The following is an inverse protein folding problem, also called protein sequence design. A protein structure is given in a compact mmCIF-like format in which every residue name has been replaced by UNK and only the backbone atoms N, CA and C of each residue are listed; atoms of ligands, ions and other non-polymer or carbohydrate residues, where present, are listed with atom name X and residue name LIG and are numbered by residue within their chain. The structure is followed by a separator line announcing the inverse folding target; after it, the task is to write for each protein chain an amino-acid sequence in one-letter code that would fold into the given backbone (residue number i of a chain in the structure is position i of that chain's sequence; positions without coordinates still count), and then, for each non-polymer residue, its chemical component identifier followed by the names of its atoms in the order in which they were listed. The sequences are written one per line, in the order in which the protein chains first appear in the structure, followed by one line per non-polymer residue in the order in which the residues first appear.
data_IF_626763321285
#
_entry.id   IF_626763321285
#
_cell.length_a   1.000
_cell.length_b   1.000
_cell.length_c   1.000
_cell.angle_alpha   90.00
_cell.angle_beta   90.00
_cell.angle_gamma   90.00
#
_symmetry.space_group_name_H-M   'P 1'
#
loop_
_entity.id
_entity.type
_entity.pdbx_description
1 polymer ?
#
# COMPACT_ATOMS: atom_id res chain seq x y z
N UNK A 1 5.70 7.52 1.37
CA UNK A 1 5.48 6.85 2.33
C UNK A 1 7.05 7.00 3.31
N UNK A 2 7.11 7.25 4.37
CA UNK A 2 8.53 7.20 4.65
C UNK A 2 8.48 5.86 5.71
N UNK A 3 9.95 5.05 5.76
CA UNK A 3 10.33 3.91 6.48
C UNK A 3 10.28 4.74 8.16
N UNK A 4 9.81 3.31 9.10
CA UNK A 4 10.02 3.27 9.88
C UNK A 4 10.70 4.11 10.48
N UNK A 5 12.07 4.13 10.77
CA UNK A 5 13.31 4.59 10.78
C UNK A 5 13.38 6.39 10.57
N UNK A 6 12.78 6.93 9.19
CA UNK A 6 12.45 7.72 8.69
C UNK A 6 13.76 8.18 7.78
N UNK A 7 14.77 7.31 7.48
CA UNK A 7 15.78 7.25 6.69
C UNK A 7 15.31 7.65 5.44
N UNK A 8 14.24 6.72 5.13
CA UNK A 8 13.76 6.75 3.59
C UNK A 8 12.35 6.62 3.27
N UNK A 9 12.77 7.20 2.07
CA UNK A 9 10.94 7.37 1.19
C UNK A 9 11.04 6.71 0.24
N UNK A 10 10.09 5.70 0.53
CA UNK A 10 9.21 5.22 -0.37
C UNK A 10 8.43 5.88 -1.63
N UNK A 11 8.46 5.68 -2.31
CA UNK A 11 7.05 6.56 -3.30
C UNK A 11 7.36 5.75 -4.99
N UNK A 12 6.11 6.10 -5.75
CA UNK A 12 6.04 5.86 -6.88
C UNK A 12 5.94 7.04 -8.29
N UNK A 13 6.84 6.94 -8.79
CA UNK A 13 6.39 7.82 -10.19
C UNK A 13 6.92 7.42 -11.40
N UNK A 14 6.03 7.85 -12.57
CA UNK A 14 6.19 7.83 -13.81
C UNK A 14 7.56 8.17 -14.61
N UNK A 15 8.42 8.39 -13.57
CA UNK A 15 9.56 9.18 -14.65
C UNK A 15 10.17 8.48 -15.68
N UNK A 16 9.84 6.68 -15.17
CA UNK A 16 10.25 5.75 -16.83
C UNK A 16 9.94 5.62 -17.84
N UNK A 17 8.19 6.58 -17.91
CA UNK A 17 7.92 5.95 -18.42
C UNK A 17 6.59 5.04 -18.21
N UNK A 18 6.50 4.86 -17.25
CA UNK A 18 5.60 4.16 -16.53
C UNK A 18 5.50 3.90 -15.17
N UNK A 19 4.77 3.94 -14.11
CA UNK A 19 4.72 4.16 -12.94
C UNK A 19 5.69 3.05 -12.31
N UNK A 20 6.96 3.09 -11.51
CA UNK A 20 7.45 2.41 -10.55
C UNK A 20 7.56 2.78 -9.58
N UNK A 21 7.85 1.63 -8.53
CA UNK A 21 8.44 1.80 -6.59
C UNK A 21 9.64 2.43 -6.66
N UNK A 22 9.90 3.45 -5.78
CA UNK A 22 11.26 3.84 -5.99
C UNK A 22 11.52 4.24 -4.43
N UNK A 23 12.86 3.88 -3.74
CA UNK A 23 13.39 4.17 -2.11
C UNK A 23 14.23 5.18 -2.24
N UNK A 24 14.18 6.50 -2.09
CA UNK A 24 15.51 7.30 -1.90
C UNK A 24 15.55 7.60 -0.21
N UNK A 25 17.04 8.12 -0.07
CA UNK A 25 17.63 8.66 1.16
C UNK A 25 17.07 9.65 1.23
N UNK A 26 16.39 10.19 2.66
CA UNK A 26 16.02 11.39 3.49
C UNK A 26 17.17 12.09 4.94
N UNK A 27 17.26 12.37 5.11
CA UNK A 27 17.01 14.15 3.41
C UNK A 27 17.67 13.70 2.67
N UNK A 28 17.60 14.66 1.62
CA UNK A 28 18.06 14.20 0.56
C UNK A 28 18.91 15.25 -0.01
N UNK A 29 19.03 15.60 -1.37
CA UNK A 29 19.11 14.96 -2.50
C UNK A 29 19.95 13.91 -1.87
N UNK A 30 19.81 12.10 -2.17
CA UNK A 30 20.38 11.29 -1.66
C UNK A 30 20.40 10.06 -3.32
N UNK A 31 21.11 8.69 -2.87
CA UNK A 31 20.90 8.31 -3.89
C UNK A 31 19.01 7.66 -3.87
N UNK A 32 18.77 7.30 -5.09
CA UNK A 32 17.51 6.61 -5.50
C UNK A 32 17.82 5.15 -5.83
N UNK A 33 16.50 4.06 -5.79
CA UNK A 33 17.18 2.63 -5.52
C UNK A 33 15.77 2.27 -6.29
N UNK A 34 15.46 1.93 -7.67
CA UNK A 34 14.61 0.80 -8.15
C UNK A 34 14.06 0.13 -7.61
N UNK A 35 12.59 0.02 -6.86
CA UNK A 35 12.14 -1.49 -6.07
C UNK A 35 12.00 -2.28 -7.80
N UNK A 36 10.45 -1.63 -8.27
CA UNK A 36 10.19 -2.06 -9.09
C UNK A 36 10.70 -2.20 -10.49
N UNK A 37 9.91 -3.25 -11.32
CA UNK A 37 10.77 -2.78 -12.74
C UNK A 37 9.75 -3.02 -13.51
N UNK A 38 8.51 -3.98 -13.18
CA UNK A 38 7.12 -4.45 -14.08
C UNK A 38 5.88 -3.43 -13.92
N UNK A 39 6.56 -2.45 -13.17
CA UNK A 39 5.29 -1.74 -13.13
C UNK A 39 5.06 -1.78 -11.17
N UNK A 40 4.49 -0.74 -10.90
CA UNK A 40 4.27 -0.32 -9.33
C UNK A 40 3.61 0.69 -8.67
N UNK A 41 2.64 0.67 -7.40
CA UNK A 41 1.57 1.69 -6.73
C UNK A 41 2.01 1.48 -5.26
N UNK A 42 1.64 2.29 -4.67
CA UNK A 42 1.44 2.22 -3.38
C UNK A 42 2.09 1.77 -2.40
N UNK A 43 3.33 2.06 -2.24
CA UNK A 43 4.04 1.40 -1.03
C UNK A 43 4.13 1.13 0.41
N UNK A 44 4.14 -0.06 1.03
CA UNK A 44 4.11 0.55 2.17
C UNK A 44 5.13 -0.45 3.14
N UNK A 45 5.68 0.01 4.43
CA UNK A 45 6.99 -0.44 4.78
C UNK A 45 6.37 -0.97 5.93
N UNK A 46 6.92 -2.48 5.80
CA UNK A 46 6.47 -3.13 6.74
C UNK A 46 7.67 -2.33 8.16
N UNK A 47 6.70 -2.50 9.37
CA UNK A 47 7.02 -2.10 10.54
C UNK A 47 8.15 -2.87 11.46
N UNK A 48 7.55 -3.99 11.36
CA UNK A 48 8.56 -4.93 11.74
C UNK A 48 9.59 -6.05 11.16
N UNK A 49 9.47 -5.88 9.96
CA UNK A 49 11.01 -6.95 9.46
C UNK A 49 10.82 -5.19 8.30
N UNK A 50 12.46 -5.75 7.81
CA UNK A 50 13.23 -4.80 6.83
C UNK A 50 12.18 -5.51 5.01
N UNK A 51 11.27 -5.34 5.40
CA UNK A 51 10.59 -5.46 3.65
C UNK A 51 9.81 -4.30 3.75
N UNK A 52 9.53 -3.71 2.03
CA UNK A 52 8.62 -3.16 1.69
C UNK A 52 7.90 -3.75 0.31
N UNK A 53 6.13 -3.70 1.02
CA UNK A 53 5.28 -4.18 0.07
C UNK A 53 5.15 -3.04 -0.93
N UNK A 54 4.12 -3.36 -2.12
CA UNK A 54 3.94 -2.53 -3.19
C UNK A 54 2.88 -3.88 -3.81
N UNK A 55 1.90 -2.33 -4.46
CA UNK A 55 1.21 -3.17 -5.76
C UNK A 55 1.60 -3.37 -6.94
N UNK A 56 1.64 -4.25 -7.73
CA UNK A 56 1.96 -4.68 -8.75
C UNK A 56 1.50 -4.24 -10.29
N UNK A 57 1.88 -4.44 -11.08
CA UNK A 57 0.30 -3.54 -12.38
C UNK A 57 0.03 -5.43 -12.73
N UNK A 58 0.38 -6.39 -12.25
CA UNK A 58 -0.29 -7.74 -12.61
C UNK A 58 -1.24 -8.22 -11.40
N UNK A 59 -1.70 -7.11 -11.03
CA UNK A 59 -2.54 -6.89 -9.92
C UNK A 59 -2.20 -7.52 -8.22
N UNK A 60 -1.20 -8.35 -7.97
CA UNK A 60 -0.59 -8.88 -7.13
C UNK A 60 0.16 -7.77 -6.13
N UNK A 61 0.05 -8.03 -4.85
CA UNK A 61 0.88 -7.66 -3.75
C UNK A 61 2.53 -8.61 -3.88
N UNK A 62 3.22 -7.36 -3.66
CA UNK A 62 4.48 -8.39 -4.11
C UNK A 62 5.27 -7.52 -3.07
N UNK A 63 6.07 -8.54 -2.06
CA UNK A 63 6.85 -7.93 -1.19
C UNK A 63 8.96 -7.97 -1.18
N UNK A 64 9.53 -6.75 -0.72
CA UNK A 64 10.83 -6.71 -1.26
C UNK A 64 11.08 -6.67 -0.05
N UNK A 65 12.44 -7.56 0.32
CA UNK A 65 13.24 -7.76 1.44
C UNK A 65 13.89 -6.72 1.54
N UNK A 66 15.24 -5.94 2.13
CA UNK A 66 15.66 -5.14 2.15
C UNK A 66 16.85 -5.50 2.98
N UNK A 67 17.91 -4.55 3.25
CA UNK A 67 19.12 -4.38 3.87
C UNK A 67 19.71 -3.07 4.05
N UNK A 68 20.22 -2.82 5.24
CA UNK A 68 20.73 -0.81 5.34
C UNK A 68 22.14 -1.34 6.19
N UNK A 69 22.84 -0.71 5.40
CA UNK A 69 24.04 -0.87 5.63
C UNK A 69 24.51 0.36 5.84
N UNK A 70 24.83 1.08 6.98
CA UNK A 70 25.88 2.48 7.06
C UNK A 70 24.17 3.22 6.08
N UNK A 71 24.35 3.85 5.28
CA UNK A 71 23.93 5.11 4.45
C UNK A 71 23.20 4.00 2.41
N UNK A 72 23.88 2.97 3.14
CA UNK A 72 23.41 2.35 1.44
C UNK A 72 22.11 1.05 2.16
N UNK A 73 20.81 1.15 0.88
CA UNK A 73 19.71 0.45 0.79
C UNK A 73 20.17 -0.34 0.05
N UNK A 74 19.86 -1.83 0.24
CA UNK A 74 20.22 -2.71 -0.85
C UNK A 74 18.66 -3.30 -0.77
N UNK A 75 18.23 -3.68 -1.89
CA UNK A 75 16.20 -3.99 -2.13
C UNK A 75 17.04 -5.95 -2.50
N UNK A 76 16.41 -6.43 -1.83
CA UNK A 76 16.24 -7.89 -3.15
C UNK A 76 15.81 -8.18 -4.12
N UNK A 77 15.27 -8.95 -4.65
CA UNK A 77 14.15 -9.26 -5.80
C UNK A 77 12.98 -9.17 -5.29
N UNK A 78 11.74 -8.78 -5.87
CA UNK A 78 10.31 -8.80 -5.41
C UNK A 78 9.92 -10.28 -5.79
N UNK A 79 8.85 -10.64 -4.73
CA UNK A 79 8.29 -11.53 -4.39
C UNK A 79 6.36 -11.78 -4.50
N UNK A 80 6.19 -12.20 -4.84
CA UNK A 80 4.65 -12.43 -4.61
C UNK A 80 4.22 -12.65 -3.20
N UNK A 81 3.74 -11.56 -2.48
CA UNK A 81 3.24 -11.51 -1.16
C UNK A 81 2.01 -12.73 -0.62
N UNK A 82 0.98 -12.92 -1.98
CA UNK A 82 0.50 -14.10 -1.77
C UNK A 82 0.08 -14.45 -3.43
N UNK A 83 -0.98 -15.39 -3.20
CA UNK A 83 -1.43 -15.81 -4.83
C UNK A 83 -2.37 -14.99 -5.27
N UNK A 84 -3.29 -14.45 -4.12
CA UNK A 84 -4.30 -13.66 -4.55
C UNK A 84 -4.01 -12.51 -5.07
N UNK A 85 -5.24 -12.10 -6.17
CA UNK A 85 -4.93 -10.92 -6.91
C UNK A 85 -5.76 -9.98 -6.38
N UNK A 86 -5.49 -9.06 -6.14
CA UNK A 86 -5.87 -7.44 -5.94
C UNK A 86 -6.06 -6.54 -6.62
N UNK A 87 -7.35 -6.21 -7.34
CA UNK A 87 -7.54 -5.61 -8.33
C UNK A 87 -7.88 -3.73 -8.03
N UNK A 88 -7.06 -3.22 -8.10
CA UNK A 88 -7.21 -1.70 -7.83
C UNK A 88 -8.76 -1.50 -8.07
N UNK A 89 -9.41 -0.06 -7.20
CA UNK A 89 -10.51 0.32 -7.49
C UNK A 89 -9.80 2.15 -7.40
N UNK A 90 -9.91 2.28 -9.05
CA UNK A 90 -9.76 3.68 -8.82
C UNK A 90 -8.36 3.95 -8.51
N UNK A 91 -8.19 5.06 -8.03
CA UNK A 91 -6.91 6.03 -8.38
C UNK A 91 -6.07 5.78 -6.75
N UNK A 92 -6.83 5.10 -6.02
CA UNK A 92 -6.73 4.97 -4.56
C UNK A 92 -6.17 3.66 -4.53
N UNK A 93 -5.02 3.95 -3.07
CA UNK A 93 -4.67 2.45 -2.28
C UNK A 93 -5.41 1.74 -2.55
N UNK A 94 -5.55 0.16 -3.03
CA UNK A 94 -6.45 -0.50 -2.48
C UNK A 94 -6.63 -1.97 -1.68
N UNK A 95 -5.38 -1.57 -0.91
CA UNK A 95 -4.75 -2.61 0.52
C UNK A 95 -4.20 -2.11 1.54
N UNK A 96 -4.45 -2.43 2.60
CA UNK A 96 -3.18 -1.93 3.77
C UNK A 96 -2.63 -3.05 4.46
N UNK A 97 -1.45 -2.84 4.97
CA UNK A 97 -1.01 -4.06 5.36
C UNK A 97 -1.50 -3.92 7.37
N UNK A 98 -1.90 -5.12 7.69
CA UNK A 98 -2.33 -5.68 9.38
C UNK A 98 -1.31 -5.55 10.27
N UNK A 99 -1.27 -4.79 11.48
CA UNK A 99 -0.45 -4.10 12.31
C UNK A 99 0.57 -5.98 12.33
N UNK A 100 -0.17 -6.87 12.65
CA UNK A 100 0.59 -8.13 12.64
C UNK A 100 1.32 -8.30 11.37
N UNK A 101 1.27 -7.61 10.14
CA UNK A 101 2.29 -8.00 9.33
C UNK A 101 1.78 -9.44 8.60
N UNK A 102 0.44 -10.50 9.02
CA UNK A 102 0.57 -11.39 8.31
C UNK A 102 -0.77 -11.72 7.39
N UNK A 103 -1.59 -10.31 7.46
CA UNK A 103 -2.42 -10.30 6.55
C UNK A 103 -2.81 -9.11 6.10
N UNK A 104 -3.49 -8.78 5.09
CA UNK A 104 -3.67 -7.48 4.79
C UNK A 104 -5.51 -7.32 4.08
N UNK A 105 -5.71 -6.25 4.78
CA UNK A 105 -7.18 -5.93 4.29
C UNK A 105 -6.94 -4.77 3.00
N UNK A 106 -7.88 -5.77 1.93
CA UNK A 106 -7.82 -5.42 0.76
C UNK A 106 -9.74 -4.76 0.48
N UNK A 107 -9.71 -3.83 -0.55
CA UNK A 107 -11.01 -3.53 -0.89
C UNK A 107 -11.59 -4.07 -1.67
N UNK A 108 -12.12 -4.84 -2.04
CA UNK A 108 -12.98 -5.97 -2.96
C UNK A 108 -13.93 -5.08 -3.42
N UNK A 109 -13.91 -5.34 -4.64
CA UNK A 109 -15.24 -4.98 -5.65
C UNK A 109 -16.40 -6.40 -5.45
N UNK A 110 -17.36 -5.74 -5.28
CA UNK A 110 -18.82 -6.69 -5.79
C UNK A 110 -18.24 -7.16 -6.98
N UNK A 111 -18.03 -8.94 -7.27
CA UNK A 111 -18.38 -9.45 -8.29
C UNK A 111 -19.52 -9.17 -8.98
N UNK A 112 -20.24 -8.54 -10.10
CA UNK A 112 -21.60 -8.12 -10.33
C UNK A 112 -22.18 -7.01 -10.26
N UNK A 113 -21.92 -6.22 -9.53
CA UNK A 113 -22.59 -4.84 -9.61
C UNK A 113 -22.45 -3.81 -10.69
N UNK A 114 -23.61 -4.11 -10.86
CA UNK A 114 -23.61 -3.27 -12.87
C UNK A 114 -22.93 -2.02 -12.16
N UNK A 115 -22.82 -1.41 -13.80
CA UNK A 115 -21.47 -0.03 -13.05
C UNK A 115 -22.24 1.24 -12.26
N UNK A 116 -22.04 0.83 -11.05
CA UNK A 116 -22.57 2.05 -10.50
C UNK A 116 -21.61 3.66 -10.82
N UNK A 117 -22.56 3.83 -11.41
CA UNK A 117 -22.60 5.49 -12.20
C UNK A 117 -22.16 6.33 -10.57
N UNK A 118 -20.74 6.82 -11.17
CA UNK A 118 -20.19 7.50 -9.97
C UNK A 118 -20.83 9.23 -10.04
N UNK A 119 -22.50 8.97 -9.64
CA UNK A 119 -22.41 10.07 -9.52
C UNK A 119 -23.78 9.89 -8.40
N UNK A 120 -23.31 9.11 -7.38
CA UNK A 120 -24.10 9.38 -6.15
C UNK A 120 -23.03 9.58 -4.88
N UNK A 121 -23.14 10.51 -4.41
CA UNK A 121 -21.77 10.90 -3.24
C UNK A 121 -23.43 10.44 -1.77
N UNK A 122 -22.61 9.54 -1.28
CA UNK A 122 -23.63 9.17 -0.04
C UNK A 122 -22.99 10.39 0.93
N UNK A 123 -23.88 11.19 1.51
CA UNK A 123 -23.59 11.71 2.75
C UNK A 123 -24.01 10.97 4.06
N UNK A 124 -23.61 11.03 4.93
CA UNK A 124 -23.91 9.95 6.33
C UNK A 124 -24.23 11.48 7.11
N UNK A 125 -25.26 11.58 7.37
CA UNK A 125 -25.79 12.68 8.17
C UNK A 125 -25.59 12.09 10.07
N UNK A 126 -25.44 12.83 10.91
CA UNK A 126 -25.43 11.65 12.60
C UNK A 126 -24.45 10.50 12.44
N UNK A 127 -23.42 10.74 11.93
CA UNK A 127 -22.72 9.07 11.43
C UNK A 127 -22.68 8.73 13.02
N UNK A 128 -22.08 9.50 14.20
CA UNK A 128 -21.43 9.26 15.21
C UNK A 128 -22.76 8.43 16.40
N UNK A 129 -24.24 8.77 15.92
CA UNK A 129 -25.49 8.70 16.50
C UNK A 129 -25.67 7.00 15.66
N UNK A 130 -25.34 6.67 14.48
CA UNK A 130 -25.43 5.72 13.99
C UNK A 130 -24.70 4.57 14.17
N UNK A 131 -23.49 4.98 14.56
CA UNK A 131 -22.37 3.92 14.97
C UNK A 131 -22.76 3.52 16.48
N UNK A 132 -23.36 4.31 16.94
CA UNK A 132 -24.27 4.17 18.62
C UNK A 132 -25.17 2.98 18.64
N UNK A 133 -25.97 3.23 17.68
CA UNK A 133 -27.66 2.23 16.87
C UNK A 133 -26.63 1.40 16.67
N UNK A 134 -25.68 0.57 15.83
CA UNK A 134 -25.34 -0.01 15.18
C UNK A 134 -24.07 -0.95 16.49
N UNK A 135 -23.16 -0.52 17.23
CA UNK A 135 -23.03 -0.71 17.72
C UNK A 135 -22.76 -0.46 19.31
N UNK A 136 -23.80 -0.78 20.15
CA UNK A 136 -24.28 -0.22 21.24
C UNK A 136 -22.99 -0.97 22.40
N UNK A 137 -22.53 0.43 22.68
CA UNK A 137 -21.14 -0.12 24.41
C UNK A 137 -21.83 -1.13 24.96
N UNK A 138 -20.83 -2.34 24.76
CA UNK A 138 -20.99 -3.33 25.65
C UNK A 138 -21.34 -3.04 26.90
N UNK A 139 -21.76 -3.20 27.73
CA UNK A 139 -21.72 -3.09 29.32
C UNK A 139 -20.56 -4.33 29.64
N UNK A 140 -20.20 -2.89 30.79
CA UNK A 140 -18.84 -3.67 31.08
C UNK A 140 -19.47 -4.76 32.10
#
# INVERSE_FOLDING_TARGET
MFSPDGRWLAYYSDESGRREVYVQSFPGPGSKWPISTGGGTYPIWSRRRQELLYHANDQRIMVVPYTVEGDAFRAEKPKPWSPALVRPRGPWRSFDLHRDEKRVAVLKGEEGSAEVKPDHVVFIENFFEELRRLAPAGER
#
